data_IF_621571112529
#
_entry.id   IF_621571112529
#
_cell.length_a   1.000
_cell.length_b   1.000
_cell.length_c   1.000
_cell.angle_alpha   90.00
_cell.angle_beta   90.00
_cell.angle_gamma   90.00
#
_symmetry.space_group_name_H-M   'P 1'
#
loop_
_entity.id
_entity.type
_entity.pdbx_description
1 polymer ?
#
# COMPACT_ATOMS: atom_id res chain seq x y z
N UNK A 1 -67.81 -14.41 35.25
CA UNK A 1 -68.80 -13.44 34.93
C UNK A 1 -68.40 -12.52 33.92
N UNK A 2 -68.33 -12.36 32.78
CA UNK A 2 -67.92 -11.74 31.43
C UNK A 2 -68.39 -10.28 31.75
N UNK A 3 -67.46 -9.52 31.04
CA UNK A 3 -67.97 -8.01 30.98
C UNK A 3 -66.99 -7.58 29.49
N UNK A 4 -67.30 -7.37 28.42
CA UNK A 4 -67.15 -7.20 27.27
C UNK A 4 -67.44 -5.52 26.92
N UNK A 5 -66.19 -4.64 26.58
CA UNK A 5 -66.49 -3.55 26.25
C UNK A 5 -65.58 -3.11 25.10
N UNK A 6 -65.87 -3.33 23.94
CA UNK A 6 -65.29 -2.48 22.55
C UNK A 6 -64.87 -0.70 22.26
N UNK A 7 -64.06 -0.44 22.16
CA UNK A 7 -63.60 1.31 21.41
C UNK A 7 -62.86 0.95 20.66
N UNK A 8 -63.02 1.51 19.50
CA UNK A 8 -62.83 1.86 18.18
C UNK A 8 -61.53 3.02 17.80
N UNK A 9 -61.12 2.59 16.58
CA UNK A 9 -60.47 3.43 15.71
C UNK A 9 -59.88 4.65 16.11
N UNK A 10 -58.81 4.77 15.83
CA UNK A 10 -58.31 5.83 14.80
C UNK A 10 -56.92 5.35 14.07
N UNK A 11 -57.44 5.61 12.67
CA UNK A 11 -56.04 5.25 11.67
C UNK A 11 -55.50 6.81 11.60
N UNK A 12 -54.36 7.37 11.75
CA UNK A 12 -53.41 8.43 11.45
C UNK A 12 -52.65 7.50 10.04
N UNK A 13 -52.60 7.73 8.94
CA UNK A 13 -51.35 7.61 7.78
C UNK A 13 -50.36 8.70 8.28
N UNK A 14 -49.47 8.85 8.10
CA UNK A 14 -48.43 10.25 8.09
C UNK A 14 -47.87 9.95 6.56
N UNK A 15 -48.15 9.83 5.92
CA UNK A 15 -47.82 10.23 4.53
C UNK A 15 -46.51 10.95 4.31
N UNK A 16 -45.29 10.80 5.10
CA UNK A 16 -43.67 11.62 5.01
C UNK A 16 -43.50 11.10 3.28
N UNK A 17 -43.47 12.77 2.55
CA UNK A 17 -43.03 12.16 1.17
C UNK A 17 -41.73 12.86 1.04
N UNK A 18 -40.63 11.78 1.62
CA UNK A 18 -38.94 12.27 1.43
C UNK A 18 -38.81 12.86 0.05
N UNK A 19 -38.51 14.13 -0.19
CA UNK A 19 -37.87 14.76 -1.34
C UNK A 19 -36.54 14.43 -1.44
N UNK A 20 -36.36 13.61 -2.70
CA UNK A 20 -35.05 12.98 -3.07
C UNK A 20 -34.44 14.38 -3.70
N UNK A 21 -33.48 15.17 -2.71
CA UNK A 21 -32.10 15.89 -3.03
C UNK A 21 -31.01 14.97 -3.77
N UNK A 22 -31.54 15.00 -5.28
CA UNK A 22 -29.76 14.36 -6.03
C UNK A 22 -29.24 15.56 -5.81
N UNK A 23 -28.21 15.24 -4.78
CA UNK A 23 -26.66 15.61 -4.85
C UNK A 23 -26.15 15.71 -5.63
N UNK A 24 -26.19 15.97 -7.19
CA UNK A 24 -24.89 15.98 -7.93
C UNK A 24 -23.33 17.00 -7.47
N UNK A 25 -23.07 15.61 -6.82
CA UNK A 25 -21.80 15.96 -6.79
C UNK A 25 -20.78 16.04 -7.96
N UNK A 26 -20.93 17.61 -8.19
CA UNK A 26 -20.12 18.32 -9.20
C UNK A 26 -18.74 18.10 -8.67
N UNK A 27 -17.55 17.37 -9.60
CA UNK A 27 -16.24 17.10 -9.28
C UNK A 27 -15.64 18.48 -8.94
N UNK A 28 -15.81 18.52 -7.74
CA UNK A 28 -14.56 19.93 -7.52
C UNK A 28 -13.27 19.29 -6.92
N UNK A 29 -12.33 18.43 -8.03
CA UNK A 29 -11.29 17.56 -7.94
C UNK A 29 -10.06 18.79 -9.26
N UNK A 30 -10.23 20.07 -8.75
CA UNK A 30 -9.02 20.62 -9.00
C UNK A 30 -8.34 20.75 -8.23
N UNK A 31 -7.86 19.33 -7.41
CA UNK A 31 -6.68 19.55 -6.41
C UNK A 31 -5.68 19.96 -7.07
N UNK A 32 -4.39 21.02 -6.35
CA UNK A 32 -3.09 21.37 -6.89
C UNK A 32 -2.21 20.38 -6.88
N UNK A 33 -1.97 19.17 -8.32
CA UNK A 33 -1.47 18.47 -7.87
C UNK A 33 -0.24 18.38 -7.17
N UNK A 34 0.32 17.82 -6.09
CA UNK A 34 1.31 17.80 -5.19
C UNK A 34 2.79 16.54 -5.64
N UNK A 35 3.04 16.83 -6.09
CA UNK A 35 4.54 15.97 -6.18
C UNK A 35 5.08 15.78 -5.56
N UNK A 36 4.38 14.71 -4.68
CA UNK A 36 5.66 13.97 -3.35
C UNK A 36 6.65 12.61 -3.52
N UNK A 37 6.81 12.47 -4.53
CA UNK A 37 7.38 11.55 -5.42
C UNK A 37 8.73 12.63 -4.90
N UNK A 38 10.02 11.80 -4.59
CA UNK A 38 11.33 12.62 -4.44
C UNK A 38 11.78 12.75 -5.50
N UNK A 39 12.57 13.94 -5.57
CA UNK A 39 13.36 14.20 -6.78
C UNK A 39 14.83 13.31 -7.12
N UNK A 40 15.35 13.00 -5.62
CA UNK A 40 16.43 11.57 -5.66
C UNK A 40 15.80 10.21 -5.48
N UNK A 41 16.37 9.28 -6.15
CA UNK A 41 15.90 7.96 -5.23
C UNK A 41 17.27 7.25 -5.03
N UNK A 42 18.17 8.43 -4.75
CA UNK A 42 19.20 7.05 -4.27
C UNK A 42 19.33 6.38 -2.98
N UNK A 43 19.54 4.92 -3.37
CA UNK A 43 19.55 4.01 -2.15
C UNK A 43 19.79 4.51 -0.84
N UNK A 44 19.70 3.67 0.10
CA UNK A 44 20.60 4.28 1.39
C UNK A 44 22.42 4.01 1.10
N UNK A 45 23.23 4.71 1.93
CA UNK A 45 24.48 4.92 1.78
C UNK A 45 25.51 3.01 1.59
N UNK A 46 25.58 2.94 1.17
CA UNK A 46 26.51 1.48 0.68
C UNK A 46 25.69 0.52 0.06
N UNK A 47 24.32 0.53 -0.61
CA UNK A 47 23.85 0.02 -1.04
C UNK A 47 22.76 -0.11 -2.73
N UNK A 48 22.52 -0.84 -2.85
CA UNK A 48 22.55 -0.85 -4.49
C UNK A 48 21.04 -1.69 -4.75
N UNK A 49 19.84 -1.39 -5.66
CA UNK A 49 18.35 -1.56 -5.66
C UNK A 49 19.10 -3.29 -6.78
N UNK A 50 18.18 -4.20 -6.10
CA UNK A 50 18.22 -5.34 -6.99
C UNK A 50 17.99 -5.25 -8.00
N UNK A 51 17.04 -4.42 -8.52
CA UNK A 51 16.63 -4.16 -9.89
C UNK A 51 16.88 -2.95 -10.56
N UNK A 52 16.78 -2.06 -11.73
CA UNK A 52 17.15 -1.49 -12.56
C UNK A 52 15.76 -0.45 -12.25
N UNK A 53 15.91 0.10 -10.80
CA UNK A 53 14.75 1.30 -10.31
C UNK A 53 15.08 2.79 -11.48
N UNK A 54 14.30 3.02 -11.69
CA UNK A 54 13.96 4.79 -11.86
C UNK A 54 13.11 5.05 -11.41
N UNK A 55 13.19 6.92 -11.65
CA UNK A 55 12.88 7.15 -10.59
C UNK A 55 11.02 7.68 -11.45
N UNK A 56 10.19 7.91 -11.15
CA UNK A 56 8.58 8.15 -11.15
C UNK A 56 8.80 9.47 -12.36
N UNK A 57 8.41 9.01 -13.50
CA UNK A 57 7.80 10.53 -14.34
C UNK A 57 6.63 11.33 -14.29
N UNK A 58 7.40 12.56 -13.65
CA UNK A 58 6.63 13.19 -13.38
C UNK A 58 5.07 13.31 -13.82
N UNK A 59 5.26 13.71 -14.96
CA UNK A 59 3.70 13.50 -15.45
C UNK A 59 2.92 11.88 -15.79
N UNK A 60 3.70 11.37 -15.25
CA UNK A 60 2.28 10.13 -15.18
C UNK A 60 2.07 9.88 -16.77
N UNK A 61 2.07 9.73 -17.84
CA UNK A 61 1.37 10.27 -18.84
C UNK A 61 1.16 8.46 -19.11
N UNK A 62 -0.38 8.65 -19.73
CA UNK A 62 -1.42 7.26 -19.61
C UNK A 62 -2.07 7.19 -18.44
N UNK A 63 -1.78 7.82 -17.20
CA UNK A 63 -2.42 7.54 -16.22
C UNK A 63 -3.29 8.82 -15.59
N UNK A 64 -4.79 8.62 -15.98
CA UNK A 64 -5.82 9.21 -15.65
C UNK A 64 -5.33 10.17 -14.53
N UNK A 65 -5.75 11.76 -14.92
CA UNK A 65 -5.10 12.96 -13.62
C UNK A 65 -5.94 12.60 -12.56
N UNK A 66 -7.36 11.96 -12.33
CA UNK A 66 -7.88 11.72 -10.75
C UNK A 66 -7.37 10.98 -10.45
N UNK A 67 -6.03 9.63 -10.76
CA UNK A 67 -5.56 8.77 -10.45
C UNK A 67 -3.84 9.25 -10.00
N UNK A 68 -3.35 9.86 -10.83
CA UNK A 68 -1.79 10.12 -10.43
C UNK A 68 -1.42 10.49 -8.99
N UNK A 69 -2.65 11.69 -8.32
CA UNK A 69 -2.02 12.23 -7.10
C UNK A 69 -1.61 11.07 -6.13
N UNK A 70 -2.59 9.93 -6.24
CA UNK A 70 -2.51 8.53 -5.10
C UNK A 70 -1.41 7.72 -6.28
N UNK A 71 -0.72 7.40 -7.06
CA UNK A 71 -0.25 7.06 -7.66
C UNK A 71 1.26 7.63 -7.10
N UNK A 72 1.54 8.93 -7.72
CA UNK A 72 2.68 9.59 -7.04
C UNK A 72 2.82 9.61 -5.64
N UNK A 73 1.95 9.58 -4.46
CA UNK A 73 2.49 9.70 -3.43
C UNK A 73 2.49 8.00 -2.91
N UNK A 74 1.77 6.89 -3.40
CA UNK A 74 1.66 5.65 -2.88
C UNK A 74 3.46 5.02 -3.01
N UNK A 75 3.69 5.39 -4.33
CA UNK A 75 5.10 4.87 -4.99
C UNK A 75 6.07 5.77 -4.18
N UNK A 76 5.99 7.23 -3.39
CA UNK A 76 6.93 7.57 -3.24
C UNK A 76 7.00 7.16 -1.63
N UNK A 77 5.73 6.39 -0.71
CA UNK A 77 5.78 5.62 0.13
C UNK A 77 6.29 4.39 0.25
N UNK A 78 5.87 3.19 -0.79
CA UNK A 78 6.72 2.22 -1.47
C UNK A 78 8.11 2.39 -1.60
N UNK A 79 9.15 3.33 -1.83
CA UNK A 79 10.34 3.89 -1.78
C UNK A 79 10.80 3.84 -0.86
N UNK A 80 10.22 4.67 0.44
CA UNK A 80 11.08 4.61 1.57
C UNK A 80 10.52 3.40 2.44
N UNK A 81 9.53 2.35 1.80
CA UNK A 81 9.88 1.05 2.56
C UNK A 81 10.51 -0.06 1.97
N UNK A 82 10.89 -0.06 0.49
CA UNK A 82 11.76 -0.55 0.39
C UNK A 82 13.13 -0.09 0.66
N UNK A 83 13.67 1.46 0.63
CA UNK A 83 14.71 1.72 1.48
C UNK A 83 15.07 1.40 2.80
N UNK A 84 14.06 1.05 3.95
CA UNK A 84 13.57 0.89 5.33
C UNK A 84 14.30 -1.17 4.88
N UNK A 85 13.80 -1.64 3.54
CA UNK A 85 13.92 -3.20 3.92
C UNK A 85 15.00 -3.73 3.59
N UNK A 86 16.14 -2.63 2.79
CA UNK A 86 17.25 -2.88 2.45
C UNK A 86 18.31 -2.98 3.48
N UNK A 87 17.99 -1.68 4.33
CA UNK A 87 18.69 -1.97 5.46
C UNK A 87 18.81 -2.80 6.43
N UNK A 88 17.30 -3.52 6.44
CA UNK A 88 16.85 -4.83 7.55
C UNK A 88 17.33 -5.49 6.87
N UNK A 89 16.86 -6.10 5.33
CA UNK A 89 17.91 -6.94 4.35
C UNK A 89 19.23 -7.47 4.91
N UNK A 90 19.84 -6.53 5.08
CA UNK A 90 21.66 -6.40 4.97
C UNK A 90 21.78 -6.97 6.58
N UNK A 91 21.34 -5.99 7.41
CA UNK A 91 21.75 -6.14 9.32
C UNK A 91 21.50 -7.82 8.98
N UNK A 92 20.11 -8.87 8.85
CA UNK A 92 19.81 -9.97 8.51
C UNK A 92 20.97 -10.69 7.96
N UNK A 93 21.58 -10.43 7.15
CA UNK A 93 22.57 -10.92 6.11
C UNK A 93 24.01 -10.80 6.91
N UNK A 94 24.31 -9.77 7.98
CA UNK A 94 25.57 -9.13 9.07
C UNK A 94 25.53 -10.81 10.07
N UNK A 95 26.41 -10.12 11.10
CA UNK A 95 26.54 -11.16 12.32
C UNK A 95 26.02 -10.61 13.45
N UNK A 96 25.58 -8.92 13.35
CA UNK A 96 25.15 -8.63 14.48
C UNK A 96 23.91 -7.48 14.19
N UNK A 97 23.53 -6.54 15.02
CA UNK A 97 22.51 -5.55 15.27
C UNK A 97 20.95 -5.96 14.62
N UNK A 98 20.67 -7.33 14.21
CA UNK A 98 19.43 -7.25 13.50
C UNK A 98 18.24 -6.69 14.35
N UNK A 99 18.23 -6.97 16.01
CA UNK A 99 17.20 -6.27 16.67
C UNK A 99 17.15 -4.96 16.73
N UNK A 100 18.37 -4.27 16.36
CA UNK A 100 18.42 -2.88 16.50
C UNK A 100 17.64 -2.27 14.92
N UNK A 101 17.79 -2.64 14.15
CA UNK A 101 17.62 -2.82 12.48
C UNK A 101 16.05 -3.14 12.80
N UNK A 102 15.57 -4.07 12.68
CA UNK A 102 14.12 -4.58 13.05
C UNK A 102 13.47 -3.23 13.72
N UNK A 103 13.45 -2.64 14.95
CA UNK A 103 13.29 -1.84 15.72
C UNK A 103 13.14 -0.56 14.77
N UNK A 104 14.09 -0.05 13.71
CA UNK A 104 14.42 1.12 12.81
C UNK A 104 13.28 0.74 11.98
N UNK A 105 13.17 -0.86 11.48
CA UNK A 105 12.54 -0.98 10.51
C UNK A 105 10.98 -0.62 10.71
N UNK A 106 10.39 -1.54 11.42
CA UNK A 106 9.00 -1.46 11.56
C UNK A 106 8.53 0.10 12.21
N UNK A 107 9.25 0.45 13.43
CA UNK A 107 8.49 1.77 13.27
C UNK A 107 8.99 2.62 12.11
N UNK A 108 9.39 2.84 11.26
CA UNK A 108 9.37 3.34 10.12
C UNK A 108 8.08 2.93 8.79
N UNK A 109 7.74 1.46 8.93
CA UNK A 109 7.21 1.16 8.06
C UNK A 109 5.45 1.13 8.87
N UNK A 110 5.56 0.53 10.21
CA UNK A 110 4.31 1.21 10.81
C UNK A 110 3.43 2.85 10.84
N UNK A 111 4.58 3.33 10.52
CA UNK A 111 4.04 5.41 9.59
C UNK A 111 3.89 5.12 8.53
N UNK A 112 4.71 4.31 7.96
CA UNK A 112 4.53 4.80 6.30
C UNK A 112 2.69 4.02 5.89
N UNK A 113 2.56 2.58 6.96
CA UNK A 113 1.15 2.00 6.69
C UNK A 113 0.47 2.73 6.64
N UNK A 114 0.34 3.58 7.94
CA UNK A 114 -1.18 4.57 8.51
C UNK A 114 -0.98 4.89 7.33
N UNK A 115 -0.15 5.77 6.90
CA UNK A 115 0.19 6.78 5.71
C UNK A 115 -0.75 6.15 4.14
N UNK A 116 -0.38 5.22 3.92
CA UNK A 116 -0.88 4.57 2.78
C UNK A 116 -2.49 3.95 3.02
N UNK A 117 -2.96 3.73 4.24
CA UNK A 117 -4.34 3.69 4.54
C UNK A 117 -5.41 4.75 4.81
N UNK A 118 -4.20 5.62 5.41
CA UNK A 118 -4.68 7.13 5.09
C UNK A 118 -5.11 7.60 3.92
N UNK A 119 -4.71 7.47 2.83
CA UNK A 119 -4.60 7.98 1.47
C UNK A 119 -5.96 7.55 0.58
N UNK A 120 -6.94 9.46 0.15
CA UNK A 120 -7.98 9.23 -0.59
C UNK A 120 -7.73 7.88 -1.81
N UNK A 121 -8.06 7.08 -1.94
CA UNK A 121 -7.80 6.29 -2.88
C UNK A 121 -9.03 6.67 -4.16
N UNK A 122 -8.52 6.74 -5.24
CA UNK A 122 -9.91 6.42 -6.46
C UNK A 122 -10.24 5.58 -6.48
N UNK A 123 -11.29 5.30 -7.02
CA UNK A 123 -12.03 4.29 -7.33
C UNK A 123 -11.63 3.00 -8.10
N UNK A 124 -11.59 1.81 -7.88
CA UNK A 124 -10.88 0.98 -8.80
C UNK A 124 -9.63 0.75 -8.04
N UNK A 125 -8.96 1.35 -7.35
CA UNK A 125 -7.50 1.12 -6.79
C UNK A 125 -7.44 0.62 -5.69
N UNK A 126 -8.56 0.55 -5.29
CA UNK A 126 -8.57 0.20 -3.79
C UNK A 126 -7.92 -1.68 -3.65
N UNK A 127 -8.01 -2.76 -4.25
CA UNK A 127 -7.40 -3.78 -4.63
C UNK A 127 -6.23 -3.32 -4.34
N UNK A 128 -5.73 -2.64 -5.01
CA UNK A 128 -4.32 -2.33 -5.50
C UNK A 128 -3.26 -2.24 -4.08
N UNK A 129 -4.02 -1.07 -3.32
CA UNK A 129 -3.91 -0.67 -2.27
C UNK A 129 -4.13 -1.45 -0.73
N UNK A 130 -4.81 -2.54 -0.84
CA UNK A 130 -4.88 -3.67 -0.44
C UNK A 130 -3.71 -4.74 -0.12
N UNK A 131 -3.46 -4.95 -1.18
CA UNK A 131 -2.57 -5.79 -2.10
C UNK A 131 -0.99 -5.06 -1.43
N UNK A 132 -0.82 -3.69 -1.37
CA UNK A 132 0.51 -3.12 -1.08
C UNK A 132 0.49 -3.43 0.35
N UNK A 133 -0.46 -2.69 0.92
CA UNK A 133 -0.58 -3.14 2.59
C UNK A 133 -0.67 -4.10 3.08
N UNK A 134 -0.98 -5.43 2.67
CA UNK A 134 -0.88 -7.11 3.11
C UNK A 134 0.31 -7.49 2.94
N UNK A 135 1.61 -6.77 1.72
CA UNK A 135 2.59 -7.41 1.64
C UNK A 135 3.37 -6.81 2.51
N UNK A 136 3.31 -5.50 2.59
CA UNK A 136 3.86 -4.71 3.89
C UNK A 136 3.76 -5.33 5.14
N UNK A 137 2.62 -5.59 5.76
CA UNK A 137 2.13 -6.67 6.75
C UNK A 137 2.97 -7.82 6.96
N UNK A 138 2.79 -8.75 5.65
CA UNK A 138 3.70 -9.59 6.08
C UNK A 138 5.20 -10.18 5.86
N UNK A 139 5.47 -8.72 5.37
CA UNK A 139 7.14 -8.27 5.31
C UNK A 139 7.30 -8.00 6.75
N UNK A 140 6.50 -7.53 7.24
CA UNK A 140 6.80 -6.78 8.98
C UNK A 140 7.05 -8.39 9.36
N UNK A 141 5.71 -9.39 9.65
CA UNK A 141 5.84 -10.86 10.02
C UNK A 141 6.54 -11.34 9.68
N UNK A 142 7.56 -11.38 8.58
CA UNK A 142 9.17 -12.28 8.23
C UNK A 142 10.22 -11.52 8.82
N UNK A 143 10.16 -10.27 9.08
CA UNK A 143 11.29 -9.88 9.19
C UNK A 143 11.28 -9.77 11.19
N UNK A 144 9.96 -9.92 11.82
CA UNK A 144 10.00 -10.48 12.95
C UNK A 144 10.20 -11.37 13.72
N UNK A 145 9.92 -12.63 12.61
CA UNK A 145 10.42 -13.92 12.57
C UNK A 145 12.03 -14.20 12.32
N UNK A 146 12.18 -13.27 11.28
CA UNK A 146 14.15 -13.57 11.07
C UNK A 146 14.57 -13.03 11.94
N UNK A 147 14.13 -11.75 12.48
CA UNK A 147 15.26 -11.36 13.68
C UNK A 147 15.32 -12.63 14.56
N UNK A 148 14.45 -13.16 14.84
CA UNK A 148 14.11 -13.80 16.57
C UNK A 148 15.34 -15.17 16.01
N UNK A 149 15.10 -15.53 14.80
CA UNK A 149 15.75 -16.61 13.80
C UNK A 149 17.38 -16.04 14.01
N UNK A 150 17.58 -14.94 13.85
CA UNK A 150 19.20 -14.45 13.32
C UNK A 150 19.45 -14.33 15.54
N UNK A 151 18.61 -13.94 16.07
CA UNK A 151 19.18 -14.29 17.59
C UNK A 151 19.55 -15.52 18.36
N UNK A 152 19.03 -16.52 17.32
CA UNK A 152 19.10 -18.12 17.92
C UNK A 152 20.13 -18.71 16.93
N UNK A 153 20.54 -18.01 16.64
CA UNK A 153 22.21 -18.58 15.41
C UNK A 153 21.64 -19.47 14.11
N UNK A 154 20.56 -19.13 13.50
CA UNK A 154 19.78 -19.63 12.44
C UNK A 154 20.44 -18.88 11.27
N UNK A 155 20.70 -19.55 10.23
CA UNK A 155 21.38 -18.91 9.04
C UNK A 155 20.44 -17.98 8.55
N UNK A 156 21.15 -17.38 7.41
CA UNK A 156 19.94 -16.19 6.71
C UNK A 156 19.65 -16.81 5.43
N UNK A 157 19.89 -18.03 4.89
CA UNK A 157 18.97 -19.13 4.01
C UNK A 157 17.96 -19.61 4.74
N UNK A 158 18.36 -19.84 6.06
CA UNK A 158 17.28 -20.38 6.46
C UNK A 158 15.90 -19.62 6.61
N UNK A 159 16.55 -18.40 7.45
CA UNK A 159 15.87 -17.13 7.57
C UNK A 159 14.42 -16.85 6.04
N UNK A 160 15.37 -16.73 4.90
CA UNK A 160 15.02 -16.77 3.76
C UNK A 160 13.67 -17.90 3.31
N UNK A 161 13.35 -18.86 4.54
CA UNK A 161 12.47 -19.80 4.03
C UNK A 161 11.08 -19.88 4.67
N UNK A 162 11.52 -18.32 5.50
CA UNK A 162 10.03 -18.08 6.22
C UNK A 162 8.50 -17.88 5.31
N UNK A 163 7.39 -18.33 5.09
CA UNK A 163 6.93 -18.18 4.67
C UNK A 163 6.42 -16.98 3.90
N UNK A 164 5.93 -16.22 4.94
CA UNK A 164 5.55 -14.19 4.89
C UNK A 164 6.30 -13.88 3.96
N UNK A 165 7.39 -14.42 3.15
CA UNK A 165 8.17 -13.58 2.52
C UNK A 165 7.77 -13.57 1.17
N UNK A 166 7.27 -15.02 1.05
CA UNK A 166 7.12 -15.71 -0.53
C UNK A 166 5.55 -14.92 -0.35
N UNK A 167 5.03 -14.66 0.39
CA UNK A 167 3.45 -14.68 0.62
C UNK A 167 3.40 -12.53 0.16
N UNK A 168 4.28 -12.25 0.74
CA UNK A 168 4.53 -10.90 0.15
C UNK A 168 4.99 -10.75 -1.05
N UNK A 169 5.75 -11.56 -1.92
CA UNK A 169 5.67 -11.56 -3.45
C UNK A 169 4.36 -11.66 -4.28
N UNK A 170 3.63 -12.45 -3.66
CA UNK A 170 2.55 -13.08 -4.29
C UNK A 170 1.66 -11.85 -4.57
N UNK A 171 1.65 -10.87 -3.35
CA UNK A 171 0.71 -9.98 -3.13
C UNK A 171 1.01 -8.81 -4.13
N UNK A 172 2.71 -8.45 -4.21
CA UNK A 172 2.61 -7.37 -5.03
C UNK A 172 3.07 -7.42 -6.44
N UNK A 173 3.28 -8.91 -6.79
CA UNK A 173 2.85 -9.25 -7.79
C UNK A 173 1.49 -9.30 -8.58
N UNK A 174 0.37 -9.69 -7.34
CA UNK A 174 -1.24 -8.95 -7.33
C UNK A 174 -1.20 -7.59 -7.92
N UNK A 175 -0.77 -6.74 -6.97
CA UNK A 175 -0.85 -5.44 -7.67
C UNK A 175 -0.53 -4.95 -8.75
N UNK A 176 0.75 -5.07 -9.37
CA UNK A 176 1.53 -4.90 -10.43
C UNK A 176 0.88 -5.60 -11.66
N UNK A 177 -0.39 -6.70 -11.18
CA UNK A 177 -1.34 -7.18 -12.28
C UNK A 177 -2.62 -6.18 -12.32
N UNK A 178 -2.96 -5.65 -11.16
CA UNK A 178 -4.31 -4.84 -11.44
C UNK A 178 -3.47 -3.37 -11.76
N UNK A 179 -2.50 -2.95 -11.37
CA UNK A 179 -1.78 -1.99 -12.44
C UNK A 179 -1.62 -1.98 -13.80
N UNK A 180 -1.24 -2.90 -14.01
CA UNK A 180 -1.16 -3.03 -15.47
C UNK A 180 -2.45 -3.39 -16.35
N UNK A 181 -3.46 -4.17 -15.90
CA UNK A 181 -4.62 -4.05 -16.38
C UNK A 181 -5.58 -2.89 -16.85
N UNK A 182 -5.34 -2.12 -15.36
CA UNK A 182 -6.44 -0.80 -15.24
C UNK A 182 -5.28 0.32 -16.35
N UNK A 183 -3.88 0.52 -16.54
CA UNK A 183 -3.54 1.30 -16.98
C UNK A 183 -2.51 0.78 -18.23
N UNK A 184 -4.01 0.58 -19.68
CA UNK A 184 -3.08 -0.02 -20.66
C UNK A 184 -2.35 1.00 -21.54
N UNK A 185 -2.43 2.11 -21.38
CA UNK A 185 -2.00 3.14 -22.62
C UNK A 185 -0.66 3.74 -21.70
N UNK A 186 -0.26 3.93 -20.33
CA UNK A 186 0.48 4.40 -19.59
C UNK A 186 1.93 4.17 -20.94
N UNK A 187 2.70 5.17 -20.39
CA UNK A 187 3.98 5.35 -21.26
C UNK A 187 5.09 4.23 -20.88
N UNK A 188 5.80 3.83 -21.69
CA UNK A 188 6.77 2.42 -21.25
C UNK A 188 7.51 3.03 -20.12
N UNK A 189 8.37 4.35 -19.94
CA UNK A 189 8.84 4.69 -18.76
C UNK A 189 7.83 4.37 -17.32
N UNK A 190 6.81 4.86 -17.77
CA UNK A 190 5.80 4.91 -16.65
C UNK A 190 5.91 3.64 -16.08
N UNK A 191 5.56 2.55 -16.76
CA UNK A 191 4.89 0.89 -16.82
C UNK A 191 6.05 0.44 -15.47
N UNK A 192 7.58 0.64 -16.44
CA UNK A 192 9.04 0.04 -16.02
C UNK A 192 9.36 0.33 -15.09
N UNK A 193 9.06 2.17 -14.45
CA UNK A 193 9.52 2.90 -13.49
C UNK A 193 8.50 2.09 -12.12
N UNK A 194 6.98 1.83 -11.97
CA UNK A 194 6.29 1.46 -11.91
C UNK A 194 6.63 -0.38 -11.32
N UNK A 195 6.70 -1.20 -11.96
CA UNK A 195 7.07 -2.22 -12.58
C UNK A 195 8.30 -2.45 -11.47
N UNK A 196 9.21 -1.74 -11.54
CA UNK A 196 10.92 -1.60 -10.74
C UNK A 196 10.80 -1.37 -9.47
N UNK A 197 9.50 -0.82 -9.42
CA UNK A 197 9.07 -0.11 -7.40
C UNK A 197 8.45 -1.34 -6.73
N UNK A 198 7.59 -1.75 -7.33
CA UNK A 198 7.28 -3.01 -7.01
C UNK A 198 8.03 -4.44 -6.97
N UNK A 199 9.06 -4.95 -7.89
CA UNK A 199 9.90 -5.58 -7.51
C UNK A 199 10.71 -5.26 -7.26
N UNK A 200 11.39 -4.16 -6.84
CA UNK A 200 12.68 -3.97 -6.27
C UNK A 200 12.08 -3.97 -4.33
N UNK A 201 10.94 -3.84 -3.77
CA UNK A 201 10.12 -3.94 -3.00
C UNK A 201 9.98 -5.53 -2.71
N UNK A 202 10.02 -6.73 -3.55
CA UNK A 202 9.61 -7.85 -3.37
C UNK A 202 11.17 -8.16 -2.72
N UNK A 203 11.08 -9.29 -1.61
CA UNK A 203 12.07 -10.54 -1.05
C UNK A 203 12.38 -11.34 -1.99
N UNK A 204 12.01 -11.60 -2.72
CA UNK A 204 12.28 -12.95 -3.87
C UNK A 204 12.44 -12.75 -5.18
#
# INVERSE_FOLDING_TARGET
MRIVSKVSSSLLASSLAILGLVSTSGSAFAQNYQNWYPRSITPPNGYQYPCALTALPDNLQGVPVSDRQFINHIYSLILKALQAKMVMLSALNGSSGFSAAYATYYSQIAALRAKILAEPTPGGLETFRAQVVSAIDNQCTFFDKAQKMRQQGTSFEDVMQVPEGRTASQMLMAAWNEMAKRYPSWSPEVKDSIYHHLCALDLF
#
